data_IF_668864413408
#
_entry.id   IF_668864413408
#
_cell.length_a   1.000
_cell.length_b   1.000
_cell.length_c   1.000
_cell.angle_alpha   90.00
_cell.angle_beta   90.00
_cell.angle_gamma   90.00
#
_symmetry.space_group_name_H-M   'P 1'
#
loop_
_entity.id
_entity.type
_entity.pdbx_description
1 polymer ?
#
# COMPACT_ATOMS: atom_id res chain seq x y z
N UNK A 1 -14.51 11.52 10.57
CA UNK A 1 -14.31 10.14 11.24
C UNK A 1 -13.25 9.00 10.86
N UNK A 2 -12.92 8.12 12.36
CA UNK A 2 -12.41 6.84 12.15
C UNK A 2 -13.33 6.12 12.11
N UNK A 3 -13.11 4.56 11.14
CA UNK A 3 -13.87 3.48 10.94
C UNK A 3 -12.97 2.04 10.91
N UNK A 4 -13.17 1.75 11.92
CA UNK A 4 -12.18 0.21 12.09
C UNK A 4 -13.39 -1.02 12.42
N UNK A 5 -14.52 -0.74 11.32
CA UNK A 5 -15.08 -2.36 11.22
C UNK A 5 -14.52 -3.20 10.85
N UNK A 6 -15.13 -4.77 11.11
CA UNK A 6 -14.68 -5.92 10.51
C UNK A 6 -15.10 -6.48 9.39
N UNK A 7 -16.77 -5.81 9.59
CA UNK A 7 -17.49 -6.52 7.93
C UNK A 7 -17.36 -5.41 6.98
N UNK A 8 -16.62 -5.67 6.10
CA UNK A 8 -16.12 -5.42 5.13
C UNK A 8 -17.59 -4.52 4.24
N UNK A 9 -18.55 -5.00 3.86
CA UNK A 9 -19.65 -4.31 3.42
C UNK A 9 -20.54 -3.21 3.87
N UNK A 10 -20.53 -3.54 5.24
CA UNK A 10 -20.70 -2.29 6.49
C UNK A 10 -19.89 -1.03 6.48
N UNK A 11 -18.74 -1.27 6.43
CA UNK A 11 -17.70 -0.50 6.20
C UNK A 11 -17.81 0.37 5.22
N UNK A 12 -17.56 -0.05 3.75
CA UNK A 12 -17.84 0.14 2.58
C UNK A 12 -19.01 1.22 2.51
N UNK A 13 -20.08 1.02 3.20
CA UNK A 13 -21.58 1.18 3.09
C UNK A 13 -21.48 3.01 3.78
N UNK A 14 -20.81 3.00 5.09
CA UNK A 14 -20.76 3.63 5.79
C UNK A 14 -19.84 4.82 5.52
N UNK A 15 -18.87 4.71 4.67
CA UNK A 15 -17.93 5.49 4.08
C UNK A 15 -18.76 6.39 3.02
N UNK A 16 -19.38 5.57 2.30
CA UNK A 16 -20.15 5.98 1.15
C UNK A 16 -21.70 6.85 1.50
N UNK A 17 -22.23 6.44 2.77
CA UNK A 17 -23.03 7.72 3.38
C UNK A 17 -21.89 8.88 3.78
N UNK A 18 -21.36 8.70 4.71
CA UNK A 18 -20.06 9.69 5.48
C UNK A 18 -20.19 10.75 4.31
N UNK A 19 -19.36 10.46 3.25
CA UNK A 19 -19.09 11.16 2.39
C UNK A 19 -20.31 11.79 1.48
N UNK A 20 -21.29 11.65 1.48
CA UNK A 20 -22.15 12.18 1.02
C UNK A 20 -22.94 13.22 1.62
N UNK A 21 -23.08 13.10 2.86
CA UNK A 21 -23.71 13.46 4.10
C UNK A 21 -22.75 14.59 4.57
N UNK A 22 -21.54 14.81 4.01
CA UNK A 22 -20.53 15.35 4.38
C UNK A 22 -19.00 15.39 3.52
N UNK A 23 -19.12 16.16 2.49
CA UNK A 23 -17.94 15.84 1.50
C UNK A 23 -16.91 16.57 1.57
N UNK A 24 -17.09 17.45 3.08
CA UNK A 24 -15.62 18.22 3.73
C UNK A 24 -15.05 17.60 4.42
N UNK A 25 -15.87 15.72 4.93
CA UNK A 25 -15.40 15.20 6.14
C UNK A 25 -14.28 14.22 6.05
N UNK A 26 -13.24 14.44 6.60
CA UNK A 26 -11.91 13.42 6.51
C UNK A 26 -12.56 12.50 6.87
N UNK A 27 -11.92 11.55 6.88
CA UNK A 27 -12.32 9.78 6.94
C UNK A 27 -10.94 9.34 6.83
N UNK A 28 -10.76 8.24 8.00
CA UNK A 28 -9.86 7.56 8.50
C UNK A 28 -10.46 6.11 8.54
N UNK A 29 -9.43 5.04 7.74
CA UNK A 29 -10.43 4.06 7.43
C UNK A 29 -9.52 2.26 7.76
N UNK A 30 -9.86 1.25 8.75
CA UNK A 30 -9.05 0.46 8.46
C UNK A 30 -9.39 -0.39 7.10
N UNK A 31 -8.64 -1.19 6.67
CA UNK A 31 -9.06 -2.49 5.68
C UNK A 31 -8.23 -3.45 5.40
N UNK A 32 -8.61 -4.62 5.76
CA UNK A 32 -7.85 -5.96 6.06
C UNK A 32 -6.56 -6.00 5.24
N UNK A 33 -6.96 -5.96 3.39
CA UNK A 33 -6.59 -5.94 2.21
C UNK A 33 -6.56 -4.75 1.22
N UNK A 34 -6.05 -5.32 0.41
CA UNK A 34 -5.16 -4.34 -0.90
C UNK A 34 -6.74 -3.93 -1.38
N UNK A 35 -7.41 -5.67 -2.01
CA UNK A 35 -8.65 -5.45 -2.37
C UNK A 35 -10.23 -4.23 -1.81
N UNK A 36 -9.93 -4.41 -0.51
CA UNK A 36 -10.66 -3.64 0.49
C UNK A 36 -10.26 -1.85 0.34
N UNK A 37 -9.04 -1.40 0.62
CA UNK A 37 -8.34 -0.40 0.53
C UNK A 37 -8.83 0.40 -1.10
N UNK A 38 -9.19 -0.52 -2.20
CA UNK A 38 -9.58 0.29 -3.41
C UNK A 38 -11.44 0.38 -3.41
N UNK A 39 -11.48 -0.32 -2.93
CA UNK A 39 -13.41 -0.11 -2.41
C UNK A 39 -13.56 0.82 -1.29
N UNK A 40 -12.78 1.28 -0.36
CA UNK A 40 -12.57 1.98 0.54
C UNK A 40 -12.17 3.84 0.12
N UNK A 41 -11.30 3.86 -1.24
CA UNK A 41 -10.86 4.99 -2.26
C UNK A 41 -11.94 5.11 -2.84
N UNK A 42 -12.68 4.02 -3.47
CA UNK A 42 -14.18 4.57 -4.85
C UNK A 42 -15.22 5.03 -3.78
N UNK A 43 -15.34 4.47 -2.57
CA UNK A 43 -16.37 5.16 -1.74
C UNK A 43 -16.19 6.24 -1.12
N UNK A 44 -14.60 7.05 -1.35
CA UNK A 44 -14.10 8.57 -0.70
C UNK A 44 -13.69 8.46 0.43
N UNK A 45 -13.24 7.26 1.17
CA UNK A 45 -12.19 7.49 2.01
C UNK A 45 -10.77 8.19 1.80
N UNK A 46 -9.95 9.00 2.59
CA UNK A 46 -9.07 9.93 2.20
C UNK A 46 -7.95 9.24 2.57
N UNK A 47 -8.23 8.52 3.84
CA UNK A 47 -6.27 7.75 4.66
C UNK A 47 -7.35 6.36 5.08
N UNK A 48 -6.76 5.64 4.13
CA UNK A 48 -6.90 4.05 4.22
C UNK A 48 -5.29 3.28 4.83
N UNK A 49 -5.59 2.56 5.80
CA UNK A 49 -4.85 1.99 6.59
C UNK A 49 -5.01 0.41 6.43
N UNK A 50 -4.20 -0.68 5.95
CA UNK A 50 -4.56 -2.11 5.45
C UNK A 50 -3.74 -2.64 7.24
N UNK A 51 -4.84 -3.26 7.87
CA UNK A 51 -4.49 -3.62 9.22
C UNK A 51 -3.14 -4.45 9.43
N UNK A 52 -2.98 -5.16 8.18
CA UNK A 52 -1.34 -6.07 8.88
C UNK A 52 -0.12 -5.15 8.31
N UNK A 53 -0.11 -4.16 7.73
CA UNK A 53 0.73 -4.39 7.01
C UNK A 53 1.90 -3.60 7.43
N UNK A 54 2.08 -2.71 8.54
CA UNK A 54 2.97 -1.94 9.47
C UNK A 54 3.61 -2.96 10.17
N UNK A 55 2.56 -3.97 10.58
CA UNK A 55 3.54 -5.29 11.31
C UNK A 55 3.99 -5.93 10.48
N UNK A 56 3.50 -6.39 9.03
CA UNK A 56 4.61 -6.94 8.09
C UNK A 56 5.79 -6.07 7.83
N UNK A 57 6.15 -4.74 7.91
CA UNK A 57 7.05 -4.53 7.46
C UNK A 57 8.04 -4.55 8.26
N UNK A 58 7.64 -4.14 9.75
CA UNK A 58 8.70 -4.77 11.35
C UNK A 58 8.80 -6.23 10.90
N UNK A 59 7.96 -7.40 10.74
CA UNK A 59 8.80 -8.52 10.49
C UNK A 59 9.71 -8.63 9.40
N UNK A 60 9.26 -8.17 8.34
CA UNK A 60 10.33 -8.27 7.07
C UNK A 60 11.73 -7.44 7.42
N UNK A 61 12.06 -6.33 8.24
CA UNK A 61 12.87 -5.79 8.87
C UNK A 61 13.72 -6.99 9.58
N UNK A 62 13.14 -7.62 10.46
CA UNK A 62 13.76 -8.42 11.47
C UNK A 62 14.11 -9.74 10.84
N UNK A 63 13.92 -9.93 9.78
CA UNK A 63 13.89 -11.29 8.93
C UNK A 63 15.59 -10.89 8.08
N UNK A 64 15.41 -9.50 7.60
CA UNK A 64 16.52 -8.57 6.81
C UNK A 64 17.71 -8.63 7.65
N UNK A 65 17.45 -8.05 9.08
CA UNK A 65 18.47 -8.44 10.11
C UNK A 65 19.04 -9.15 10.72
N UNK A 66 18.24 -10.44 10.90
CA UNK A 66 19.08 -11.79 10.55
C UNK A 66 19.93 -12.31 9.88
N UNK A 67 19.19 -11.74 8.35
CA UNK A 67 20.12 -12.14 7.35
C UNK A 67 21.42 -11.72 7.04
N UNK A 68 21.58 -10.54 7.73
CA UNK A 68 23.27 -9.88 8.34
C UNK A 68 23.06 -8.52 7.57
N UNK A 69 22.03 -7.85 7.31
CA UNK A 69 21.82 -6.35 7.12
C UNK A 69 22.11 -5.80 8.83
N UNK A 70 22.68 -4.83 8.48
CA UNK A 70 22.99 -3.69 9.22
C UNK A 70 21.32 -3.04 10.23
N UNK A 71 21.23 -2.91 11.13
CA UNK A 71 19.52 -2.13 11.44
C UNK A 71 19.51 -1.18 10.71
N UNK A 72 20.37 -0.35 10.53
CA UNK A 72 20.29 0.95 9.79
C UNK A 72 19.63 0.70 7.68
N UNK A 73 20.64 -0.30 6.95
CA UNK A 73 20.17 -1.06 6.31
C UNK A 73 18.59 -1.50 5.66
N UNK A 74 18.45 -2.50 7.20
CA UNK A 74 17.15 -3.14 6.98
C UNK A 74 16.08 -2.07 7.11
N UNK A 75 16.07 -1.09 7.53
CA UNK A 75 15.64 0.19 8.09
C UNK A 75 15.61 0.76 6.91
N UNK A 76 15.99 1.18 6.00
CA UNK A 76 16.21 1.87 4.61
C UNK A 76 15.27 0.94 3.33
N UNK A 77 15.78 -0.17 3.44
CA UNK A 77 14.58 -1.35 3.00
C UNK A 77 13.50 -1.14 3.17
N UNK A 78 13.36 -1.06 4.64
CA UNK A 78 11.25 -0.94 4.73
C UNK A 78 11.40 -0.02 4.48
N UNK A 79 11.64 1.29 4.43
CA UNK A 79 11.00 2.78 4.09
C UNK A 79 11.06 3.00 2.70
N UNK A 80 12.20 2.56 2.22
CA UNK A 80 12.04 2.36 0.22
C UNK A 80 10.54 1.62 -0.02
N UNK A 81 10.67 0.60 0.97
CA UNK A 81 9.35 -0.49 0.38
C UNK A 81 7.90 0.13 1.34
N UNK A 82 7.92 0.72 2.07
CA UNK A 82 6.54 1.44 2.47
C UNK A 82 5.86 3.07 1.34
N UNK A 83 6.72 3.63 1.04
CA UNK A 83 7.01 4.59 0.28
C UNK A 83 6.51 4.23 -1.29
N UNK A 84 6.86 3.20 -1.94
CA UNK A 84 6.90 2.79 -2.91
C UNK A 84 5.03 1.19 -2.59
N UNK A 85 5.15 1.31 -1.89
CA UNK A 85 3.48 0.80 -1.88
C UNK A 85 2.39 1.46 -1.61
N UNK A 86 2.43 2.32 -0.89
CA UNK A 86 1.52 3.26 -0.75
C UNK A 86 1.37 3.80 -2.15
N UNK A 87 2.35 4.83 -2.84
CA UNK A 87 1.87 5.34 -3.98
C UNK A 87 1.14 4.32 -4.43
N UNK A 88 1.82 3.26 -5.16
CA UNK A 88 1.36 1.98 -6.24
C UNK A 88 0.51 1.54 -5.46
N UNK A 89 -0.12 1.13 -4.41
CA UNK A 89 -1.68 1.11 -3.99
C UNK A 89 -2.44 1.94 -4.64
N UNK A 90 -2.19 3.54 -4.22
CA UNK A 90 -3.19 4.39 -4.97
C UNK A 90 -2.91 4.74 -6.21
N UNK A 91 -2.32 4.73 -7.17
CA UNK A 91 -2.54 4.03 -8.56
C UNK A 91 -2.97 3.54 -8.82
N UNK A 92 -3.00 2.10 -8.21
CA UNK A 92 -3.44 1.03 -8.70
C UNK A 92 -4.89 1.06 -8.44
N UNK A 93 -5.57 1.85 -7.09
CA UNK A 93 -6.68 2.21 -6.97
C UNK A 93 -7.79 2.50 -8.17
N UNK A 94 -7.26 3.66 -8.55
CA UNK A 94 -7.70 4.77 -9.80
C UNK A 94 -7.88 3.91 -10.94
N UNK A 95 -7.00 2.84 -11.12
CA UNK A 95 -7.51 1.46 -12.57
C UNK A 95 -8.14 0.50 -12.02
N UNK A 96 -8.58 0.00 -10.72
CA UNK A 96 -8.92 -1.04 -10.12
C UNK A 96 -10.70 -1.05 -10.58
N UNK A 97 -11.21 -2.37 -10.80
CA UNK A 97 -12.19 -2.56 -11.13
C UNK A 97 -13.18 -3.67 -10.76
N UNK A 98 -13.94 -3.65 -9.95
CA UNK A 98 -14.77 -4.40 -8.72
C UNK A 98 -15.01 -5.81 -9.75
N UNK A 99 -15.51 -5.30 -11.12
CA UNK A 99 -16.12 -6.17 -12.03
C UNK A 99 -15.54 -7.29 -12.97
N UNK A 100 -14.33 -6.63 -12.91
CA UNK A 100 -13.43 -7.02 -13.94
C UNK A 100 -12.36 -8.26 -12.76
N UNK A 101 -12.00 -9.27 -13.14
CA UNK A 101 -10.42 -9.76 -12.16
C UNK A 101 -9.14 -8.90 -12.82
N UNK A 102 -8.55 -9.04 -12.02
CA UNK A 102 -7.31 -7.71 -11.56
C UNK A 102 -6.40 -9.05 -12.99
N UNK A 103 -6.04 -9.75 -13.09
CA UNK A 103 -5.50 -10.35 -14.19
C UNK A 103 -6.22 -9.84 -15.83
N UNK A 104 -7.32 -9.56 -15.94
CA UNK A 104 -7.96 -9.30 -17.22
C UNK A 104 -7.98 -7.61 -17.27
N UNK A 105 -8.01 -7.09 -16.40
CA UNK A 105 -8.25 -5.51 -16.36
C UNK A 105 -6.59 -5.29 -16.88
N UNK A 106 -6.45 -4.98 -18.57
CA UNK A 106 -4.93 -4.49 -19.14
C UNK A 106 -4.15 -3.33 -18.13
N UNK A 107 -5.13 -2.41 -18.68
CA UNK A 107 -4.43 -1.24 -18.04
C UNK A 107 -3.66 -1.69 -16.20
N UNK A 108 -4.70 -1.96 -15.41
CA UNK A 108 -4.27 -1.96 -14.18
C UNK A 108 -3.45 -3.04 -14.15
N UNK A 109 -2.84 -4.42 -15.04
CA UNK A 109 -1.84 -4.93 -15.25
C UNK A 109 -0.71 -4.43 -15.59
N UNK A 110 -0.72 -3.69 -16.52
CA UNK A 110 0.25 -2.46 -16.98
C UNK A 110 0.88 -2.10 -15.99
N UNK A 111 0.25 -0.99 -15.12
CA UNK A 111 0.74 -0.44 -14.29
C UNK A 111 1.25 -1.05 -13.22
N UNK A 112 0.70 -2.14 -12.80
CA UNK A 112 1.44 -3.00 -11.60
C UNK A 112 2.98 -3.53 -12.19
N UNK A 113 3.14 -3.81 -13.52
CA UNK A 113 4.36 -4.00 -13.55
C UNK A 113 5.24 -3.66 -13.92
N UNK A 114 4.84 -2.24 -14.26
CA UNK A 114 6.10 -0.86 -14.23
C UNK A 114 6.00 -0.59 -12.47
N UNK A 115 5.18 -0.49 -11.67
CA UNK A 115 5.25 -0.47 -10.17
C UNK A 115 6.60 -1.71 -9.95
N UNK A 116 6.46 -2.82 -10.20
CA UNK A 116 7.19 -3.73 -9.73
C UNK A 116 8.52 -3.33 -10.31
N UNK A 117 8.59 -2.85 -11.74
CA UNK A 117 9.94 -3.07 -12.18
C UNK A 117 10.84 -1.44 -11.32
N UNK A 118 9.96 -0.44 -11.17
CA UNK A 118 10.26 0.27 -10.65
C UNK A 118 10.43 0.18 -9.11
N UNK A 119 10.39 -0.58 -8.32
CA UNK A 119 10.37 -1.31 -7.16
C UNK A 119 11.85 -1.64 -7.21
N UNK A 120 11.83 -2.80 -8.38
CA UNK A 120 12.90 -3.96 -8.20
C UNK A 120 14.72 -2.46 -8.51
N UNK A 121 14.29 -1.54 -9.24
CA UNK A 121 15.50 -0.93 -9.92
C UNK A 121 15.50 0.28 -8.51
N UNK A 122 15.25 0.18 -7.62
CA UNK A 122 15.13 1.46 -6.29
C UNK A 122 15.60 0.58 -5.05
N UNK A 123 15.47 -0.92 -5.34
CA UNK A 123 16.28 -1.64 -4.77
C UNK A 123 17.74 -2.12 -5.09
N UNK A 124 17.97 -1.98 -6.39
CA UNK A 124 19.38 -2.18 -7.19
C UNK A 124 20.11 -0.77 -6.48
N UNK A 125 19.32 0.15 -6.58
CA UNK A 125 20.46 1.68 -6.43
C UNK A 125 20.24 1.50 -4.96
N UNK A 126 19.33 1.15 -3.99
CA UNK A 126 20.30 1.19 -2.98
C UNK A 126 21.67 0.19 -2.16
N UNK A 127 21.03 -1.02 -3.03
CA UNK A 127 22.64 -1.76 -2.95
C UNK A 127 23.81 -0.98 -3.60
N UNK A 128 23.54 -0.61 -4.75
CA UNK A 128 24.84 0.53 -5.38
C UNK A 128 24.98 1.51 -4.65
N UNK A 129 24.17 2.34 -4.38
CA UNK A 129 24.91 3.01 -3.27
C UNK A 129 25.90 3.11 -2.18
N UNK A 130 25.07 1.99 -1.76
CA UNK A 130 26.43 1.47 -0.91
C UNK A 130 27.49 0.82 -0.80
N UNK A 131 27.70 -0.22 -2.07
CA UNK A 131 28.93 -0.34 -2.60
C UNK A 131 29.58 0.26 -2.37
N UNK A 132 29.60 1.81 -3.38
CA UNK A 132 30.42 2.84 -3.08
C UNK A 132 30.59 3.21 -2.26
N UNK A 133 29.76 3.73 -1.10
CA UNK A 133 30.05 4.41 0.32
C UNK A 133 30.72 3.21 1.26
N UNK A 134 30.98 2.31 1.20
CA UNK A 134 31.80 1.31 1.43
C UNK A 134 33.29 1.31 0.80
N UNK A 135 33.89 2.09 0.04
CA UNK A 135 35.09 1.53 -0.96
C UNK A 135 35.98 2.81 -0.71
#
# INVERSE_FOLDING_TARGET
LVLALDAPKAAVSLISYARKENPSLHIVTRARDRTEVYRHYQAGADDIVREMFDSSLRAGRYVLENMGLSGFEASEAQKLFYAHDRASVRELAALWRPDVPPSQNAAYVARAKELQKDLETAFLNLGEDKAKNST
#
